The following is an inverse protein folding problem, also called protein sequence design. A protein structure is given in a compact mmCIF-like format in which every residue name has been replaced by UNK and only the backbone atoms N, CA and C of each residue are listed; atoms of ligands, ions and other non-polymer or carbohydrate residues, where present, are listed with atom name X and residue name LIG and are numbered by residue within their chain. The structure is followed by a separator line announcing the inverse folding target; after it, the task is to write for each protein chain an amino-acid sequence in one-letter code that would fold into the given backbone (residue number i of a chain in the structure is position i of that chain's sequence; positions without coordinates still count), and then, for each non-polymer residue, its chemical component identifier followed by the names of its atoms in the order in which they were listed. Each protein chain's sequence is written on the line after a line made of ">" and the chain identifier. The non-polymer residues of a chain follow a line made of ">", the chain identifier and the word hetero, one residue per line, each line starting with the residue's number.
data_IF_428369515010
#
_entry.id   IF_428369515010
#
_cell.length_a   1.000
_cell.length_b   1.000
_cell.length_c   1.000
_cell.angle_alpha   90.00
_cell.angle_beta   90.00
_cell.angle_gamma   90.00
#
_symmetry.space_group_name_H-M   'P 1'
#
loop_
_entity.id
_entity.type
_entity.pdbx_description
1 polymer ?
#
# COMPACT_ATOMS: atom_id res chain seq x y z
N UNK A 1 -23.87 45.66 -56.08
CA UNK A 1 -24.37 45.13 -57.43
C UNK A 1 -24.57 43.81 -57.43
N UNK A 2 -25.79 43.38 -56.98
CA UNK A 2 -26.82 42.83 -57.46
C UNK A 2 -26.60 41.76 -58.38
N UNK A 3 -26.71 40.32 -58.55
CA UNK A 3 -27.99 39.82 -58.69
C UNK A 3 -27.59 38.75 -59.34
N UNK A 4 -27.78 37.27 -59.39
CA UNK A 4 -28.99 36.66 -59.31
C UNK A 4 -29.03 34.86 -59.06
N UNK A 5 -29.58 34.33 -57.93
CA UNK A 5 -30.94 33.29 -58.56
C UNK A 5 -29.85 31.80 -59.27
N UNK A 6 -30.44 30.64 -58.58
CA UNK A 6 -31.69 30.10 -57.74
C UNK A 6 -32.00 28.84 -58.42
N UNK A 7 -32.87 27.95 -57.46
CA UNK A 7 -33.82 26.86 -57.28
C UNK A 7 -33.27 25.47 -57.87
N UNK A 8 -33.72 24.19 -56.71
CA UNK A 8 -34.20 24.17 -55.76
C UNK A 8 -34.48 22.97 -55.58
N UNK A 9 -35.42 22.25 -54.49
CA UNK A 9 -35.98 21.18 -54.46
C UNK A 9 -35.67 19.45 -54.53
N UNK A 10 -36.20 18.75 -54.41
CA UNK A 10 -37.19 18.47 -52.65
C UNK A 10 -37.66 16.92 -52.73
N UNK A 11 -37.18 16.36 -51.53
CA UNK A 11 -38.49 15.48 -51.01
C UNK A 11 -39.05 14.06 -50.96
N UNK A 12 -39.26 13.40 -50.38
CA UNK A 12 -40.39 12.01 -49.79
C UNK A 12 -39.89 11.01 -50.75
N UNK A 13 -39.91 9.89 -50.36
CA UNK A 13 -41.48 9.66 -49.10
C UNK A 13 -41.18 8.03 -49.05
N UNK A 14 -40.96 7.46 -47.63
CA UNK A 14 -41.67 6.96 -46.65
C UNK A 14 -42.67 5.80 -47.18
N UNK A 15 -42.93 4.35 -46.22
CA UNK A 15 -44.01 3.91 -45.78
C UNK A 15 -43.98 2.15 -46.51
N UNK A 16 -44.19 1.24 -45.26
CA UNK A 16 -45.04 0.18 -44.95
C UNK A 16 -44.36 -0.80 -46.12
N UNK A 17 -45.01 -2.09 -45.57
CA UNK A 17 -45.75 -2.90 -44.87
C UNK A 17 -45.48 -4.64 -44.34
N UNK A 18 -45.95 -5.25 -43.42
CA UNK A 18 -45.84 -6.34 -42.56
C UNK A 18 -46.49 -7.24 -44.07
N UNK A 19 -46.19 -8.95 -43.60
CA UNK A 19 -47.31 -9.86 -43.83
C UNK A 19 -46.68 -11.20 -44.03
N UNK A 20 -46.90 -11.93 -42.81
CA UNK A 20 -46.97 -13.39 -42.93
C UNK A 20 -46.02 -14.58 -43.88
N UNK A 21 -45.14 -15.54 -43.28
CA UNK A 21 -45.73 -16.71 -43.10
C UNK A 21 -46.01 -17.76 -44.35
N UNK A 22 -46.04 -18.81 -44.66
CA UNK A 22 -44.80 -19.82 -43.70
C UNK A 22 -44.17 -21.01 -44.42
N UNK A 23 -43.38 -22.35 -43.70
CA UNK A 23 -42.81 -23.50 -44.15
C UNK A 23 -41.77 -23.94 -44.74
N UNK A 24 -41.27 -24.05 -44.62
CA UNK A 24 -40.02 -25.84 -44.66
C UNK A 24 -38.54 -25.38 -44.15
N UNK A 25 -38.11 -26.55 -43.41
CA UNK A 25 -37.11 -26.92 -42.56
C UNK A 25 -36.12 -28.38 -43.99
N UNK A 26 -34.82 -28.00 -44.02
CA UNK A 26 -34.42 -28.92 -44.24
C UNK A 26 -33.15 -28.99 -43.10
N UNK A 27 -32.39 -29.89 -42.44
CA UNK A 27 -31.90 -31.24 -41.86
C UNK A 27 -30.20 -30.25 -42.12
N UNK A 28 -29.80 -29.56 -41.72
CA UNK A 28 -27.86 -29.74 -41.90
C UNK A 28 -27.40 -30.31 -41.13
N UNK A 29 -27.15 -31.53 -41.57
CA UNK A 29 -26.78 -32.51 -41.28
C UNK A 29 -24.62 -32.33 -40.58
N UNK A 30 -24.92 -32.73 -39.53
CA UNK A 30 -23.60 -32.24 -38.67
C UNK A 30 -22.60 -33.14 -39.58
N UNK A 31 -21.60 -32.79 -39.90
CA UNK A 31 -20.21 -33.42 -40.59
C UNK A 31 -19.35 -33.96 -39.60
N UNK A 32 -19.32 -35.22 -40.21
CA UNK A 32 -18.93 -36.29 -39.62
C UNK A 32 -17.31 -36.09 -40.49
N UNK A 33 -16.65 -35.58 -39.07
CA UNK A 33 -15.11 -35.63 -39.14
C UNK A 33 -14.14 -34.72 -37.78
N UNK A 34 -14.95 -34.04 -36.71
CA UNK A 34 -14.56 -34.45 -35.45
C UNK A 34 -15.16 -35.21 -34.22
N UNK A 35 -15.27 -36.34 -34.78
CA UNK A 35 -16.38 -37.12 -33.32
C UNK A 35 -14.65 -38.24 -33.17
N UNK A 36 -13.93 -38.78 -34.10
CA UNK A 36 -12.73 -39.56 -34.00
C UNK A 36 -11.49 -39.14 -33.01
N UNK A 37 -11.63 -38.05 -32.94
CA UNK A 37 -9.95 -37.42 -31.76
C UNK A 37 -10.30 -36.97 -30.15
N UNK A 38 -11.65 -37.26 -30.34
CA UNK A 38 -12.37 -37.24 -28.41
C UNK A 38 -12.93 -38.20 -28.00
N UNK A 39 -13.16 -39.10 -28.93
CA UNK A 39 -12.80 -40.82 -27.94
C UNK A 39 -11.40 -41.37 -27.43
N UNK A 40 -10.71 -40.92 -28.14
CA UNK A 40 -9.40 -41.71 -27.65
C UNK A 40 -8.85 -40.92 -26.03
N UNK A 41 -8.72 -39.57 -25.96
CA UNK A 41 -8.68 -38.95 -24.82
C UNK A 41 -9.54 -39.20 -23.69
N UNK A 42 -11.01 -39.63 -23.57
CA UNK A 42 -11.61 -40.75 -22.38
C UNK A 42 -11.38 -41.85 -22.21
N UNK A 43 -10.34 -42.71 -22.69
CA UNK A 43 -9.80 -44.29 -22.32
C UNK A 43 -8.60 -43.92 -21.50
N UNK A 44 -7.92 -42.93 -21.31
CA UNK A 44 -6.55 -42.74 -20.26
C UNK A 44 -6.93 -42.30 -19.36
N UNK A 45 -8.12 -41.74 -19.05
CA UNK A 45 -8.62 -41.31 -17.19
C UNK A 45 -9.50 -41.90 -16.75
N UNK A 46 -9.08 -43.55 -17.16
CA UNK A 46 -10.09 -44.45 -16.06
C UNK A 46 -9.09 -45.43 -15.10
N UNK A 47 -7.65 -45.57 -16.00
CA UNK A 47 -6.99 -46.47 -15.53
C UNK A 47 -6.33 -46.51 -14.27
N UNK A 48 -6.09 -44.94 -13.85
CA UNK A 48 -5.83 -44.51 -12.51
C UNK A 48 -6.08 -44.40 -10.89
N UNK A 49 -7.76 -45.34 -11.49
CA UNK A 49 -8.54 -45.24 -10.03
C UNK A 49 -8.72 -46.66 -9.63
N UNK A 50 -7.80 -48.05 -10.10
CA UNK A 50 -8.52 -49.50 -9.77
C UNK A 50 -7.12 -50.27 -9.85
N UNK A 51 -6.42 -49.69 -9.06
CA UNK A 51 -5.00 -50.16 -8.03
C UNK A 51 -5.83 -51.13 -7.09
N UNK A 52 -5.29 -52.73 -7.23
CA UNK A 52 -5.80 -53.81 -6.14
C UNK A 52 -5.40 -53.24 -4.45
N UNK A 53 -5.80 -53.42 -4.08
CA UNK A 53 -5.14 -53.81 -2.22
C UNK A 53 -4.23 -54.98 -2.23
N UNK A 54 -2.83 -54.63 -2.23
CA UNK A 54 -1.91 -56.02 -2.03
C UNK A 54 -1.50 -55.51 -0.93
N UNK A 55 -2.30 -56.21 0.26
CA UNK A 55 -2.26 -56.92 1.38
C UNK A 55 -0.95 -58.22 0.85
N UNK A 56 0.19 -57.16 1.03
CA UNK A 56 1.19 -58.41 1.21
C UNK A 56 1.75 -58.99 2.61
N UNK A 57 1.27 -59.54 2.95
CA UNK A 57 1.34 -60.50 4.30
C UNK A 57 2.75 -61.07 4.06
N UNK A 58 3.61 -60.07 4.67
CA UNK A 58 4.82 -60.65 5.10
C UNK A 58 4.48 -61.00 6.40
N UNK A 59 5.04 -62.61 6.34
CA UNK A 59 5.67 -63.27 7.64
C UNK A 59 6.80 -62.82 8.57
N UNK A 60 5.93 -61.91 9.34
CA UNK A 60 7.38 -61.05 10.34
C UNK A 60 7.43 -62.21 11.55
N UNK A 61 8.78 -63.57 11.19
CA UNK A 61 9.07 -63.98 12.09
C UNK A 61 9.53 -63.29 13.28
N UNK A 62 8.95 -64.11 14.40
CA UNK A 62 8.98 -63.86 15.33
C UNK A 62 10.23 -64.36 16.23
N UNK A 63 11.23 -63.36 16.01
CA UNK A 63 12.65 -63.39 16.85
C UNK A 63 12.29 -63.39 18.64
N UNK A 64 12.61 -64.37 19.41
CA UNK A 64 12.14 -64.47 20.61
C UNK A 64 13.19 -63.66 21.21
N UNK A 65 12.56 -62.36 22.20
CA UNK A 65 12.85 -62.13 23.75
C UNK A 65 14.13 -61.16 23.90
N UNK A 66 14.20 -59.83 23.49
CA UNK A 66 14.98 -59.41 24.44
C UNK A 66 14.11 -58.76 25.19
N UNK A 67 13.82 -58.94 26.48
CA UNK A 67 13.25 -58.19 27.49
C UNK A 67 14.90 -56.87 28.25
N UNK A 68 15.28 -56.07 27.53
CA UNK A 68 15.51 -54.91 28.02
C UNK A 68 15.17 -54.38 27.86
N UNK A 69 14.32 -53.10 29.13
CA UNK A 69 13.52 -52.41 28.98
C UNK A 69 14.70 -51.01 28.63
N UNK A 70 14.46 -50.84 27.77
CA UNK A 70 15.34 -49.68 27.01
C UNK A 70 14.42 -48.82 27.75
N UNK A 71 14.17 -48.31 28.72
CA UNK A 71 14.23 -46.76 29.17
C UNK A 71 14.44 -45.47 28.72
N UNK A 72 14.54 -45.26 27.24
CA UNK A 72 14.42 -44.66 26.50
C UNK A 72 13.52 -43.42 26.92
N UNK A 73 13.49 -42.47 27.66
CA UNK A 73 12.46 -41.01 27.91
C UNK A 73 12.01 -41.30 26.30
N UNK A 74 10.62 -41.22 26.25
CA UNK A 74 10.40 -40.84 24.88
C UNK A 74 10.02 -39.41 25.22
N UNK A 75 11.49 -38.49 24.70
CA UNK A 75 10.97 -36.82 24.58
C UNK A 75 9.96 -36.43 24.37
N UNK A 76 9.43 -35.40 25.40
CA UNK A 76 7.70 -35.46 24.68
C UNK A 76 7.84 -34.42 23.14
N UNK A 77 6.79 -34.85 22.28
CA UNK A 77 6.75 -33.91 20.98
C UNK A 77 6.77 -32.56 21.17
N UNK A 78 7.69 -31.48 20.44
CA UNK A 78 7.59 -30.22 20.55
C UNK A 78 6.14 -29.39 20.49
N UNK A 79 5.95 -28.59 21.84
CA UNK A 79 5.07 -27.90 21.22
C UNK A 79 5.21 -26.33 21.12
N UNK A 80 4.21 -26.02 19.67
CA UNK A 80 4.55 -24.56 19.56
C UNK A 80 4.06 -23.63 20.65
N UNK A 81 4.85 -22.69 21.00
CA UNK A 81 4.57 -21.44 20.98
C UNK A 81 4.10 -20.29 20.45
N UNK A 82 2.89 -19.98 19.96
CA UNK A 82 2.44 -19.23 18.89
C UNK A 82 2.20 -17.73 19.67
N UNK A 83 2.85 -16.86 19.57
CA UNK A 83 3.08 -14.95 19.68
C UNK A 83 2.79 -14.40 18.46
N UNK A 84 2.13 -13.31 19.08
CA UNK A 84 2.26 -12.02 17.91
C UNK A 84 2.25 -10.67 18.70
N UNK A 85 2.90 -10.09 18.09
CA UNK A 85 3.12 -8.36 18.40
C UNK A 85 3.27 -7.38 17.28
N UNK A 86 2.97 -6.26 17.35
CA UNK A 86 2.56 -4.63 16.38
C UNK A 86 3.82 -3.90 16.35
N UNK A 87 3.63 -2.81 15.77
CA UNK A 87 4.37 -2.21 15.01
C UNK A 87 4.58 -1.46 16.70
N UNK A 88 3.22 -1.15 17.41
CA UNK A 88 2.96 -0.08 18.48
C UNK A 88 3.27 -0.79 19.67
N UNK A 89 2.67 -1.93 19.71
CA UNK A 89 3.40 -2.95 20.91
C UNK A 89 3.70 -4.24 20.72
N UNK A 90 4.95 -3.86 20.92
CA UNK A 90 6.30 -5.03 20.56
C UNK A 90 6.51 -6.16 22.09
N UNK A 91 5.36 -5.92 23.06
CA UNK A 91 5.19 -6.83 24.04
C UNK A 91 4.20 -8.08 23.20
N UNK A 92 5.21 -9.46 23.07
CA UNK A 92 4.16 -10.31 22.86
C UNK A 92 3.31 -11.16 23.69
N UNK A 93 2.21 -11.56 22.60
CA UNK A 93 1.02 -12.00 23.03
C UNK A 93 0.62 -12.96 22.48
N UNK A 94 0.33 -13.67 23.60
CA UNK A 94 -0.33 -15.25 22.97
C UNK A 94 -1.01 -15.40 22.12
N UNK A 95 -1.13 -16.76 20.93
CA UNK A 95 -2.23 -17.03 20.45
C UNK A 95 -2.54 -18.25 21.04
N UNK A 96 -3.28 -17.96 21.91
CA UNK A 96 -4.33 -19.60 22.57
C UNK A 96 -5.00 -20.35 22.15
N UNK A 97 -5.80 -19.98 21.10
CA UNK A 97 -6.85 -21.01 20.99
C UNK A 97 -7.10 -20.50 19.16
N UNK A 98 -8.47 -21.51 18.45
CA UNK A 98 -9.00 -21.26 17.43
C UNK A 98 -9.84 -19.82 17.15
N UNK A 99 -10.46 -19.09 16.60
CA UNK A 99 -11.31 -17.81 16.69
C UNK A 99 -10.28 -16.62 17.69
N UNK A 100 -9.14 -16.47 17.81
CA UNK A 100 -8.53 -15.41 18.56
C UNK A 100 -8.45 -14.17 17.36
N UNK A 101 -8.59 -12.91 17.96
CA UNK A 101 -8.75 -11.46 17.58
C UNK A 101 -6.90 -11.19 17.54
N UNK A 102 -6.40 -11.04 16.35
CA UNK A 102 -5.30 -10.13 16.60
C UNK A 102 -5.17 -8.71 16.02
N UNK A 103 -5.20 -7.46 16.52
CA UNK A 103 -5.10 -6.35 16.44
C UNK A 103 -4.09 -5.61 16.75
N UNK A 104 -3.76 -4.45 15.48
CA UNK A 104 -2.57 -3.80 15.41
C UNK A 104 -1.84 -3.30 14.04
N UNK A 105 -1.34 -2.60 14.29
CA UNK A 105 -0.42 -2.05 12.82
C UNK A 105 0.78 -2.71 13.05
N UNK A 106 1.06 -3.90 11.43
CA UNK A 106 2.46 -4.87 10.90
C UNK A 106 2.30 -5.89 12.37
N UNK A 107 0.89 -6.42 12.43
CA UNK A 107 0.96 -7.69 13.32
C UNK A 107 2.16 -8.51 12.59
N UNK A 108 2.91 -9.25 13.54
CA UNK A 108 3.88 -10.55 13.31
C UNK A 108 3.31 -11.46 14.17
N UNK A 109 3.42 -12.34 13.66
CA UNK A 109 3.29 -13.97 14.20
C UNK A 109 4.86 -14.26 14.33
N UNK A 110 5.02 -14.98 15.53
CA UNK A 110 6.06 -15.89 15.93
C UNK A 110 5.46 -17.60 16.29
N UNK A 111 6.64 -18.33 15.16
CA UNK A 111 6.12 -19.63 15.72
C UNK A 111 7.51 -20.13 16.41
N UNK A 112 7.37 -20.81 17.86
CA UNK A 112 8.74 -21.17 18.45
C UNK A 112 8.71 -22.49 18.79
N UNK A 113 8.86 -23.01 18.14
CA UNK A 113 8.69 -24.57 18.86
C UNK A 113 9.81 -24.99 19.91
N UNK A 114 9.45 -25.46 21.06
CA UNK A 114 9.95 -26.31 22.26
C UNK A 114 9.82 -27.57 22.48
N UNK A 115 10.87 -28.30 23.27
CA UNK A 115 12.19 -28.19 22.77
C UNK A 115 12.30 -28.05 21.55
N UNK A 116 14.03 -27.77 21.28
CA UNK A 116 14.36 -27.32 20.01
C UNK A 116 15.39 -28.12 19.23
N UNK A 117 15.83 -29.09 20.41
CA UNK A 117 16.96 -29.76 20.00
C UNK A 117 17.12 -30.64 19.12
N UNK A 118 16.26 -30.94 18.32
CA UNK A 118 15.70 -31.82 17.38
C UNK A 118 15.19 -31.15 15.88
N UNK A 119 14.58 -30.31 16.08
CA UNK A 119 13.67 -29.35 14.89
C UNK A 119 15.15 -28.88 14.03
N UNK A 120 15.12 -29.21 12.97
CA UNK A 120 15.86 -29.09 11.74
C UNK A 120 15.59 -27.76 10.79
N UNK A 121 14.11 -27.54 10.98
CA UNK A 121 13.62 -26.20 10.35
C UNK A 121 12.01 -26.08 11.15
N UNK A 122 11.67 -25.21 10.62
CA UNK A 122 10.10 -24.36 10.66
C UNK A 122 9.80 -23.82 9.58
N UNK A 123 8.28 -24.15 9.72
CA UNK A 123 7.20 -23.02 8.72
C UNK A 123 6.20 -22.84 9.07
N UNK A 124 5.62 -21.52 8.71
CA UNK A 124 4.72 -20.97 9.14
C UNK A 124 3.42 -20.55 7.72
N UNK A 125 2.42 -21.11 7.58
CA UNK A 125 1.75 -20.73 6.38
C UNK A 125 0.70 -20.22 7.45
N UNK A 126 0.29 -19.28 6.60
CA UNK A 126 -1.26 -18.60 6.91
C UNK A 126 -2.19 -17.97 5.53
N UNK A 127 -3.21 -18.93 5.39
CA UNK A 127 -4.07 -18.75 4.54
C UNK A 127 -5.52 -18.26 5.04
N UNK A 128 -5.79 -16.83 3.99
CA UNK A 128 -6.58 -16.30 3.94
C UNK A 128 -7.79 -16.76 2.91
N UNK A 129 -9.20 -17.66 3.26
CA UNK A 129 -9.90 -18.14 2.20
C UNK A 129 -10.74 -17.13 1.47
N UNK A 130 -11.33 -15.95 2.37
CA UNK A 130 -12.00 -14.25 1.97
C UNK A 130 -11.41 -13.69 1.15
N UNK A 131 -9.68 -13.70 0.98
CA UNK A 131 -9.14 -13.12 0.13
C UNK A 131 -7.98 -14.09 -0.45
N UNK A 132 -8.47 -14.47 -1.63
CA UNK A 132 -7.63 -15.59 -2.16
C UNK A 132 -5.90 -15.73 -2.41
N UNK A 133 -5.08 -15.57 -1.25
CA UNK A 133 -3.87 -14.97 -0.97
C UNK A 133 -3.85 -15.95 0.64
N UNK A 134 -2.22 -16.65 0.30
CA UNK A 134 -1.86 -17.28 1.20
C UNK A 134 -0.10 -16.48 1.16
N UNK A 135 -0.11 -16.41 2.21
CA UNK A 135 1.45 -15.81 3.06
C UNK A 135 2.30 -16.90 3.46
N UNK A 136 3.39 -17.23 3.29
CA UNK A 136 3.97 -18.81 4.02
C UNK A 136 5.95 -17.75 3.64
N UNK A 137 6.44 -18.62 4.76
CA UNK A 137 7.52 -17.63 5.16
C UNK A 137 8.53 -19.75 5.69
N UNK A 138 9.68 -19.88 5.66
CA UNK A 138 10.22 -21.05 6.06
C UNK A 138 11.70 -20.90 6.07
N UNK A 139 11.99 -21.41 7.11
CA UNK A 139 13.33 -21.31 8.27
C UNK A 139 14.08 -22.51 8.62
N UNK A 140 15.17 -22.75 8.50
CA UNK A 140 16.33 -23.56 9.24
C UNK A 140 16.50 -23.92 10.47
N UNK A 141 15.23 -23.16 11.36
CA UNK A 141 15.43 -22.73 13.13
C UNK A 141 14.36 -23.91 13.71
N UNK A 142 14.23 -23.63 14.98
CA UNK A 142 13.43 -24.01 15.67
C UNK A 142 12.41 -22.57 15.92
N UNK A 143 12.37 -21.24 15.12
CA UNK A 143 11.69 -20.46 15.64
C UNK A 143 11.79 -19.67 14.27
N UNK A 144 10.44 -19.26 13.58
CA UNK A 144 10.20 -17.91 12.68
C UNK A 144 9.36 -17.26 12.94
N UNK A 145 9.16 -15.80 12.07
CA UNK A 145 8.46 -15.12 12.09
C UNK A 145 7.64 -15.00 10.62
N UNK A 146 6.47 -14.37 10.43
CA UNK A 146 6.30 -13.57 9.37
C UNK A 146 4.99 -12.71 9.65
N UNK A 147 5.29 -11.57 8.34
CA UNK A 147 4.88 -10.01 8.51
C UNK A 147 3.21 -10.65 8.03
N UNK A 148 2.44 -10.55 9.01
CA UNK A 148 1.18 -10.12 8.14
C UNK A 148 0.14 -9.58 7.23
N UNK A 149 0.74 -8.35 6.98
CA UNK A 149 0.69 -7.08 6.45
C UNK A 149 0.87 -7.73 4.94
N UNK A 150 1.36 -8.93 4.15
CA UNK A 150 1.22 -9.14 3.31
C UNK A 150 -0.38 -9.81 2.49
N UNK A 151 -1.26 -10.25 3.48
CA UNK A 151 -2.20 -10.97 3.10
C UNK A 151 -3.11 -9.07 2.34
N UNK A 152 -2.76 -8.11 2.50
CA UNK A 152 -3.29 -7.26 1.81
C UNK A 152 -4.14 -6.38 2.40
N UNK A 153 -5.33 -7.50 3.14
CA UNK A 153 -6.77 -7.36 3.79
C UNK A 153 -6.58 -7.80 4.97
N UNK A 154 -7.42 -7.56 6.45
CA UNK A 154 -7.92 -7.50 7.06
C UNK A 154 -8.91 -9.39 6.82
N UNK A 155 -8.75 -10.42 7.53
CA UNK A 155 -9.61 -11.79 7.12
C UNK A 155 -8.81 -12.54 8.20
N UNK A 156 -10.39 -13.25 8.15
CA UNK A 156 -10.35 -14.74 9.21
C UNK A 156 -9.18 -15.59 8.65
N UNK A 157 -8.24 -15.91 9.00
CA UNK A 157 -7.09 -16.74 8.30
C UNK A 157 -7.29 -18.24 9.29
N UNK A 158 -6.80 -19.04 8.58
CA UNK A 158 -6.08 -20.24 8.40
C UNK A 158 -4.34 -20.56 9.28
N UNK A 159 -3.82 -20.66 10.49
CA UNK A 159 -2.54 -20.74 10.59
C UNK A 159 -2.24 -21.93 10.98
N UNK A 160 -1.35 -22.23 9.97
CA UNK A 160 -0.42 -23.48 9.94
C UNK A 160 0.99 -23.75 10.22
N UNK A 161 1.43 -24.00 11.74
CA UNK A 161 2.80 -23.97 12.13
C UNK A 161 2.75 -25.51 11.47
N UNK A 162 4.31 -25.90 10.91
CA UNK A 162 4.89 -27.48 11.05
C UNK A 162 6.54 -26.96 11.20
N UNK A 163 6.97 -28.19 11.85
CA UNK A 163 8.25 -28.18 12.20
C UNK A 163 8.77 -29.33 11.54
N UNK A 164 10.23 -29.80 11.09
CA UNK A 164 10.71 -30.63 10.75
C UNK A 164 11.92 -31.30 12.03
N UNK A 165 11.33 -32.33 12.01
CA UNK A 165 12.54 -33.01 13.27
C UNK A 165 13.72 -33.90 12.43
N UNK A 166 14.48 -34.09 12.78
CA UNK A 166 15.61 -34.43 12.23
C UNK A 166 16.50 -36.42 11.97
N UNK A 167 14.68 -36.63 12.23
CA UNK A 167 14.65 -38.03 11.92
C UNK A 167 13.23 -38.05 10.56
N UNK A 168 13.14 -36.88 10.04
CA UNK A 168 11.95 -36.69 8.99
C UNK A 168 10.95 -36.46 9.50
N UNK A 169 10.91 -37.06 10.58
CA UNK A 169 9.04 -36.58 10.66
C UNK A 169 8.70 -34.85 11.23
N UNK A 170 7.31 -34.62 10.61
CA UNK A 170 6.84 -33.43 10.67
C UNK A 170 6.21 -33.52 11.84
N UNK A 171 5.73 -32.18 12.58
CA UNK A 171 4.46 -31.88 13.36
C UNK A 171 4.11 -30.95 12.77
N UNK A 172 2.50 -30.56 12.81
CA UNK A 172 1.78 -29.61 12.67
C UNK A 172 0.95 -28.68 13.49
N UNK A 173 0.70 -28.01 14.07
CA UNK A 173 -0.45 -27.26 14.55
C UNK A 173 -0.99 -26.43 14.07
N UNK A 174 -2.49 -26.57 13.26
CA UNK A 174 -3.21 -25.50 13.27
C UNK A 174 -4.07 -24.61 14.17
N UNK A 175 -4.04 -23.53 13.70
CA UNK A 175 -5.29 -22.87 14.50
C UNK A 175 -5.91 -21.92 13.04
N UNK A 176 -7.50 -22.10 13.91
CA UNK A 176 -8.54 -22.41 12.71
C UNK A 176 -9.50 -21.25 12.85
N UNK A 177 -9.78 -19.96 12.25
CA UNK A 177 -10.76 -19.02 12.73
C UNK A 177 -10.22 -18.28 13.04
N UNK A 178 -9.02 -17.35 13.43
CA UNK A 178 -7.99 -16.52 13.99
C UNK A 178 -8.06 -14.78 12.98
N UNK A 179 -8.83 -14.35 13.66
CA UNK A 179 -9.25 -13.49 13.13
C UNK A 179 -7.69 -11.99 13.11
N UNK A 180 -6.74 -12.10 11.73
CA UNK A 180 -5.85 -10.87 11.81
C UNK A 180 -6.15 -9.43 11.14
N UNK A 181 -6.26 -8.59 11.91
CA UNK A 181 -6.81 -7.02 11.87
C UNK A 181 -5.47 -6.50 11.60
N UNK A 182 -4.75 -6.00 10.91
CA UNK A 182 -3.79 -5.36 10.30
C UNK A 182 -4.06 -3.73 10.24
N UNK A 183 -3.59 -2.38 10.88
CA UNK A 183 -3.89 -1.38 10.19
C UNK A 183 -3.17 -1.03 8.90
N UNK A 184 -3.95 -0.36 7.97
CA UNK A 184 -3.32 -0.25 7.14
C UNK A 184 -3.23 1.26 6.90
N UNK A 185 -2.21 1.70 6.08
CA UNK A 185 -2.25 3.19 5.77
C UNK A 185 -2.96 3.67 4.04
N UNK A 186 -3.50 4.83 4.26
CA UNK A 186 -4.30 5.13 3.31
C UNK A 186 -3.26 5.80 1.91
N UNK A 187 -3.49 5.22 0.87
CA UNK A 187 -3.13 5.85 -0.18
C UNK A 187 -3.67 6.88 -0.85
N UNK A 188 -3.03 7.93 -1.22
CA UNK A 188 -3.31 9.25 -1.58
C UNK A 188 -2.19 9.67 -2.69
N UNK A 189 -3.12 10.01 -4.45
CA UNK A 189 -2.41 10.26 -5.24
C UNK A 189 -3.49 11.88 -5.48
N UNK A 190 -2.55 13.37 -5.63
CA UNK A 190 -3.25 14.36 -6.31
C UNK A 190 -2.97 14.28 -7.94
N UNK A 191 -4.01 14.17 -8.57
CA UNK A 191 -4.28 14.48 -9.92
C UNK A 191 -4.40 15.82 -10.67
N UNK A 192 -4.86 16.86 -9.83
CA UNK A 192 -4.47 17.81 -10.57
C UNK A 192 -5.16 19.01 -9.37
N UNK A 193 -4.65 20.07 -9.67
CA UNK A 193 -3.42 20.51 -10.02
C UNK A 193 -1.46 19.59 -9.78
N UNK A 194 -0.99 19.15 -11.14
CA UNK A 194 -0.15 18.73 -10.82
C UNK A 194 1.25 19.40 -11.26
N UNK A 195 1.02 20.54 -12.21
CA UNK A 195 2.16 21.42 -12.71
C UNK A 195 1.97 21.97 -14.14
N UNK A 196 2.19 23.45 -14.09
CA UNK A 196 2.38 24.07 -14.92
C UNK A 196 0.74 24.80 -15.72
N UNK A 197 -0.41 24.28 -14.63
CA UNK A 197 -1.44 24.61 -14.77
C UNK A 197 -1.81 26.14 -14.45
N UNK A 198 -3.05 26.79 -15.44
CA UNK A 198 -2.87 28.58 -15.65
C UNK A 198 -4.52 28.33 -15.26
N UNK A 199 -4.98 28.28 -13.87
CA UNK A 199 -6.43 28.35 -13.12
C UNK A 199 -6.75 30.08 -13.08
N UNK A 200 -7.84 30.31 -13.09
CA UNK A 200 -8.68 31.69 -13.18
C UNK A 200 -10.17 31.36 -12.27
N UNK A 201 -10.58 32.08 -11.56
CA UNK A 201 -12.13 31.83 -11.12
C UNK A 201 -11.80 30.71 -10.56
N UNK A 202 -13.37 29.53 -10.88
CA UNK A 202 -13.45 28.25 -9.83
C UNK A 202 -12.66 27.18 -10.29
N UNK A 203 -11.86 26.40 -10.03
CA UNK A 203 -11.03 25.29 -10.50
C UNK A 203 -11.21 24.42 -9.75
N UNK A 204 -11.09 22.88 -10.28
CA UNK A 204 -10.90 21.93 -9.48
C UNK A 204 -9.99 21.12 -9.13
N UNK A 205 -9.86 21.07 -7.60
CA UNK A 205 -8.71 20.17 -7.03
C UNK A 205 -9.38 18.75 -7.16
N UNK A 206 -8.27 17.89 -7.99
CA UNK A 206 -8.55 16.44 -7.59
C UNK A 206 -7.72 15.22 -7.60
N UNK A 207 -8.07 14.10 -6.77
CA UNK A 207 -6.93 13.22 -6.33
C UNK A 207 -7.70 11.97 -6.25
N UNK A 208 -6.61 10.74 -6.26
CA UNK A 208 -7.72 9.17 -6.13
C UNK A 208 -7.14 9.04 -4.54
N UNK A 209 -7.95 8.43 -3.98
CA UNK A 209 -7.30 7.65 -2.80
C UNK A 209 -7.67 6.47 -2.17
N UNK A 210 -7.16 5.12 -1.71
CA UNK A 210 -8.00 4.12 -1.13
C UNK A 210 -7.31 3.99 -0.06
N UNK A 211 -7.45 2.84 0.81
CA UNK A 211 -7.58 2.07 2.16
C UNK A 211 -7.71 0.58 1.54
N UNK A 212 -7.05 0.02 2.55
CA UNK A 212 -7.91 -1.52 2.39
C UNK A 212 -8.31 -1.69 3.55
N UNK A 213 -8.12 -1.37 4.65
CA UNK A 213 -9.15 -1.08 5.50
C UNK A 213 -10.38 -0.61 5.07
N UNK A 214 -11.69 -1.15 4.16
CA UNK A 214 -12.78 -0.64 3.36
C UNK A 214 -13.78 -0.54 4.11
N UNK A 215 -13.99 -0.73 5.73
CA UNK A 215 -14.64 -0.46 6.26
C UNK A 215 -14.65 1.22 7.18
N UNK A 216 -13.65 1.86 6.71
CA UNK A 216 -12.95 3.30 7.15
C UNK A 216 -13.08 4.12 6.29
N UNK A 217 -13.73 5.47 7.02
CA UNK A 217 -14.23 6.40 5.86
C UNK A 217 -12.76 7.56 5.81
N UNK A 218 -12.20 7.71 4.59
CA UNK A 218 -11.34 8.17 4.44
C UNK A 218 -11.99 10.33 4.48
N UNK A 219 -11.22 10.82 5.34
CA UNK A 219 -11.61 12.27 5.22
C UNK A 219 -10.34 12.88 4.54
N UNK A 220 -10.25 14.23 4.01
CA UNK A 220 -9.30 14.91 3.19
C UNK A 220 -9.55 16.34 3.59
N UNK A 221 -8.30 16.64 3.89
CA UNK A 221 -7.86 18.12 3.94
C UNK A 221 -6.84 19.00 2.78
N UNK A 222 -7.45 20.02 1.77
CA UNK A 222 -6.89 20.65 0.67
C UNK A 222 -6.06 21.97 1.39
N UNK A 223 -5.05 21.97 1.02
CA UNK A 223 -4.37 22.87 1.39
C UNK A 223 -3.37 23.64 0.25
N UNK A 224 -3.36 25.05 0.40
CA UNK A 224 -2.89 25.69 -0.37
C UNK A 224 -1.17 26.34 -0.18
N UNK A 225 -0.54 26.34 -1.14
CA UNK A 225 0.73 26.98 -0.61
C UNK A 225 0.87 27.85 -1.72
N UNK A 226 1.55 29.47 -1.46
CA UNK A 226 1.97 29.95 -2.73
C UNK A 226 3.63 30.44 -2.82
N UNK A 227 3.99 29.87 -2.13
CA UNK A 227 5.68 30.06 -1.50
C UNK A 227 6.26 28.87 -1.90
N UNK A 228 6.17 28.38 -3.40
CA UNK A 228 6.70 26.93 -3.84
C UNK A 228 6.57 25.90 -2.90
N UNK A 229 5.55 25.89 -1.94
CA UNK A 229 5.61 24.26 -1.05
C UNK A 229 5.94 24.73 0.56
N UNK A 230 6.77 26.01 0.67
CA UNK A 230 7.43 26.70 2.18
C UNK A 230 6.13 26.49 3.37
N UNK A 231 5.12 27.05 3.00
CA UNK A 231 4.03 27.34 3.85
C UNK A 231 3.08 26.61 3.27
N UNK A 232 1.59 26.43 4.29
CA UNK A 232 0.38 26.19 3.75
C UNK A 232 -1.27 26.60 4.33
N UNK A 233 -1.76 26.96 3.59
CA UNK A 233 -3.04 27.34 4.36
C UNK A 233 -3.59 26.22 3.97
N UNK A 234 -4.72 26.41 4.91
CA UNK A 234 -6.03 25.49 4.73
C UNK A 234 -7.09 25.88 3.75
N UNK A 235 -7.32 25.26 2.55
CA UNK A 235 -8.67 25.73 1.74
C UNK A 235 -9.70 25.14 2.08
N UNK A 236 -9.66 23.92 2.70
CA UNK A 236 -10.88 23.25 3.52
C UNK A 236 -10.55 21.62 4.08
N UNK A 237 -11.37 21.43 4.77
CA UNK A 237 -11.14 20.06 5.68
C UNK A 237 -12.46 18.94 5.97
N UNK A 238 -12.06 17.83 6.52
CA UNK A 238 -13.13 17.05 6.65
C UNK A 238 -13.89 16.64 5.55
N UNK A 239 -13.42 16.66 3.77
CA UNK A 239 -13.95 16.57 2.67
C UNK A 239 -14.03 14.99 3.03
N UNK A 240 -15.20 14.30 2.06
CA UNK A 240 -15.60 13.15 2.25
C UNK A 240 -15.74 12.28 0.73
N UNK A 241 -15.33 13.34 -0.37
CA UNK A 241 -15.22 13.22 -1.50
C UNK A 241 -13.74 13.75 -2.40
N UNK A 242 -13.15 12.70 -3.49
CA UNK A 242 -12.03 13.20 -4.49
C UNK A 242 -11.88 14.27 -4.92
N UNK A 243 -12.62 15.38 -4.54
CA UNK A 243 -12.55 16.69 -5.02
C UNK A 243 -13.03 17.88 -4.48
N UNK A 244 -12.02 19.03 -4.55
CA UNK A 244 -12.74 20.41 -4.09
C UNK A 244 -12.60 21.30 -5.14
N UNK A 245 -13.55 22.52 -5.14
CA UNK A 245 -13.32 23.05 -5.70
C UNK A 245 -13.10 24.53 -4.97
N UNK A 246 -12.15 25.30 -5.59
CA UNK A 246 -11.41 26.46 -5.38
C UNK A 246 -11.30 27.34 -6.43
N UNK A 247 -11.78 28.32 -5.69
CA UNK A 247 -12.15 29.60 -6.33
C UNK A 247 -11.00 30.46 -6.04
N UNK A 248 -10.17 30.76 -7.02
CA UNK A 248 -9.37 31.77 -6.74
C UNK A 248 -9.18 33.04 -7.33
N UNK A 249 -10.22 33.30 -7.64
CA UNK A 249 -10.65 34.89 -7.58
C UNK A 249 -10.13 35.84 -6.51
N UNK A 250 -9.27 36.48 -6.82
CA UNK A 250 -9.08 37.95 -5.67
C UNK A 250 -7.83 37.29 -4.72
N UNK A 251 -7.62 36.45 -5.70
CA UNK A 251 -5.60 35.55 -5.29
C UNK A 251 -4.61 36.57 -6.14
N UNK A 252 -3.35 36.71 -5.66
CA UNK A 252 -2.21 36.97 -6.16
C UNK A 252 -2.33 36.50 -7.21
N UNK A 253 -1.78 36.87 -8.63
CA UNK A 253 -1.37 36.15 -9.93
C UNK A 253 -0.18 35.76 -9.60
N UNK A 254 0.32 34.52 -8.95
CA UNK A 254 1.92 34.29 -9.45
C UNK A 254 1.70 32.75 -9.84
N UNK A 255 3.05 32.36 -10.08
CA UNK A 255 3.59 31.04 -10.76
C UNK A 255 3.88 30.30 -9.49
N UNK A 256 4.29 30.33 -8.33
CA UNK A 256 4.52 29.98 -7.41
C UNK A 256 3.33 28.63 -6.62
N UNK A 257 2.59 28.62 -7.05
CA UNK A 257 1.23 28.03 -6.34
C UNK A 257 1.59 26.36 -6.01
N UNK A 258 1.15 26.05 -5.17
CA UNK A 258 1.70 24.27 -4.73
C UNK A 258 0.19 23.64 -4.14
N UNK A 259 -0.65 22.86 -4.06
CA UNK A 259 -1.65 22.57 -3.50
C UNK A 259 -1.18 21.21 -2.98
N UNK A 260 -1.41 20.86 -1.89
CA UNK A 260 -1.17 19.66 -0.97
C UNK A 260 -2.56 19.01 -0.25
N UNK A 261 -2.63 17.86 -0.29
CA UNK A 261 -3.60 17.14 -0.29
C UNK A 261 -3.73 16.01 1.00
N UNK A 262 -3.96 16.16 2.06
CA UNK A 262 -3.75 14.94 3.04
C UNK A 262 -4.91 14.49 3.47
N UNK A 263 -4.97 12.72 3.45
CA UNK A 263 -6.18 11.81 3.50
C UNK A 263 -5.54 11.28 5.08
N UNK A 264 -6.86 11.27 5.81
CA UNK A 264 -6.96 10.32 7.09
C UNK A 264 -7.89 9.38 6.98
N UNK A 265 -7.94 8.08 7.75
CA UNK A 265 -8.82 7.41 8.03
C UNK A 265 -8.96 7.14 9.49
N UNK A 266 -8.34 8.63 10.24
CA UNK A 266 -8.57 8.48 11.57
C UNK A 266 -7.63 7.97 12.48
N UNK A 267 -6.89 7.78 12.64
CA UNK A 267 -5.24 6.95 12.42
C UNK A 267 -3.97 7.17 12.26
N UNK A 268 -4.35 7.32 11.12
CA UNK A 268 -3.00 7.84 10.22
C UNK A 268 -3.64 8.60 9.36
N UNK A 269 -2.20 9.82 8.63
CA UNK A 269 -2.56 10.71 7.94
C UNK A 269 -1.40 10.38 7.16
N UNK A 270 -2.27 10.48 5.65
CA UNK A 270 -0.96 10.75 4.68
C UNK A 270 -0.99 11.52 3.53
N UNK A 271 -0.16 12.16 2.92
CA UNK A 271 -0.36 13.69 2.19
C UNK A 271 0.05 13.54 0.79
N UNK A 272 -0.18 13.99 0.06
CA UNK A 272 0.68 14.18 -1.83
C UNK A 272 0.51 15.11 -1.85
N UNK A 273 1.33 15.86 -3.01
CA UNK A 273 1.34 17.59 -3.45
C UNK A 273 1.70 17.93 -4.52
N UNK A 274 1.09 19.01 -5.84
CA UNK A 274 1.71 18.95 -7.03
C UNK A 274 3.22 18.70 -7.46
N UNK A 275 3.21 17.96 -8.13
CA UNK A 275 4.80 17.72 -8.80
C UNK A 275 5.49 19.23 -8.94
N UNK A 276 4.75 20.15 -9.46
CA UNK A 276 5.34 21.19 -9.70
C UNK A 276 4.80 22.20 -9.52
N UNK A 277 4.85 23.72 -9.25
CA UNK A 277 4.48 24.53 -9.31
C UNK A 277 3.24 25.15 -10.35
N UNK A 278 2.32 25.70 -10.53
CA UNK A 278 0.79 25.87 -11.13
C UNK A 278 0.51 27.76 -11.20
N UNK A 279 0.21 28.22 -12.13
CA UNK A 279 -0.05 29.53 -12.06
C UNK A 279 -2.30 29.73 -11.15
N UNK A 280 -1.83 30.71 -10.89
CA UNK A 280 -3.20 30.68 -10.20
C UNK A 280 -3.74 32.29 -9.98
N UNK A 281 -4.85 32.81 -9.69
CA UNK A 281 -5.59 34.20 -9.48
C UNK A 281 -5.37 35.16 -10.49
N UNK A 282 -5.77 36.05 -10.16
CA UNK A 282 -6.44 37.57 -10.98
C UNK A 282 -6.26 38.54 -10.47
N UNK A 283 -5.84 38.56 -9.44
CA UNK A 283 -4.58 40.37 -8.70
C UNK A 283 -3.63 40.10 -9.34
N UNK A 284 -3.14 40.94 -9.93
CA UNK A 284 -1.90 41.33 -11.25
C UNK A 284 -1.33 42.07 -10.11
N UNK A 285 0.21 41.62 -9.91
CA UNK A 285 0.92 41.64 -9.09
C UNK A 285 1.84 42.80 -10.24
N UNK A 286 1.93 44.32 -9.90
CA UNK A 286 3.26 44.54 -10.75
C UNK A 286 4.59 44.09 -10.13
N UNK A 287 5.62 43.97 -11.33
CA UNK A 287 6.70 43.55 -11.38
C UNK A 287 7.57 44.32 -9.99
N UNK A 288 8.08 44.29 -9.11
CA UNK A 288 8.59 44.70 -8.32
C UNK A 288 9.76 45.72 -9.01
N UNK A 289 9.50 46.94 -9.24
CA UNK A 289 10.65 47.65 -10.08
C UNK A 289 12.00 47.20 -9.16
N UNK A 290 12.50 46.35 -9.09
CA UNK A 290 14.56 46.19 -8.60
C UNK A 290 14.97 47.89 -9.17
N UNK A 291 15.13 48.84 -8.36
CA UNK A 291 15.55 50.42 -8.52
C UNK A 291 17.01 49.43 -8.76
N UNK A 292 17.60 49.67 -9.66
CA UNK A 292 19.02 49.58 -10.31
C UNK A 292 19.33 50.58 -9.82
N UNK A 293 19.86 50.77 -8.71
CA UNK A 293 20.52 51.52 -7.68
C UNK A 293 22.06 52.11 -8.71
N UNK A 294 21.94 52.93 -9.71
CA UNK A 294 23.12 53.07 -10.50
C UNK A 294 24.16 53.76 -9.62
N UNK A 295 25.21 52.69 -9.32
CA UNK A 295 26.19 53.05 -8.66
C UNK A 295 27.07 53.89 -9.46
N UNK A 296 27.00 55.31 -9.21
CA UNK A 296 27.75 56.47 -10.17
C UNK A 296 29.94 55.90 -9.46
N UNK A 297 29.90 55.54 -10.75
CA UNK A 297 31.51 55.43 -11.18
C UNK A 297 32.21 56.45 -10.83
N UNK A 298 32.55 56.76 -9.05
CA UNK A 298 33.44 57.86 -8.50
C UNK A 298 34.89 56.86 -8.97
N UNK A 299 36.03 57.63 -9.80
CA UNK A 299 36.87 57.22 -10.60
C UNK A 299 37.94 57.29 -9.24
N UNK A 300 38.14 56.51 -7.90
CA UNK A 300 39.38 56.60 -7.30
C UNK A 300 40.54 55.36 -7.61
N UNK A 301 41.27 55.93 -7.96
CA UNK A 301 42.55 54.81 -8.04
C UNK A 301 42.77 54.35 -6.44
N UNK A 302 43.76 53.28 -6.71
CA UNK A 302 44.32 52.73 -5.50
C UNK A 302 44.04 51.55 -4.56
N UNK A 303 44.48 49.83 -4.92
CA UNK A 303 44.60 49.31 -3.81
C UNK A 303 44.40 48.85 -2.81
N UNK A 304 43.68 47.61 -2.68
CA UNK A 304 43.75 47.21 -1.19
C UNK A 304 42.30 46.23 -1.10
N UNK A 305 42.74 45.26 -0.42
CA UNK A 305 41.35 44.24 -0.60
C UNK A 305 40.41 44.54 0.52
N UNK A 306 38.58 44.78 0.11
CA UNK A 306 37.43 45.38 0.55
C UNK A 306 37.76 44.11 2.33
N UNK A 307 37.94 45.47 3.61
CA UNK A 307 37.37 44.61 4.29
C UNK A 307 35.87 44.48 4.65
N UNK A 308 35.42 43.71 5.07
CA UNK A 308 34.18 43.33 5.70
C UNK A 308 34.05 44.41 6.66
N UNK A 309 32.76 45.19 6.27
CA UNK A 309 31.81 46.35 7.17
C UNK A 309 31.88 45.87 8.72
N UNK A 310 32.10 46.65 9.69
CA UNK A 310 32.26 46.79 11.03
C UNK A 310 30.58 46.24 11.54
N UNK A 311 29.83 46.61 10.50
CA UNK A 311 28.51 46.15 10.46
C UNK A 311 27.75 45.01 10.51
N UNK A 312 28.43 44.26 9.18
CA UNK A 312 28.06 43.12 9.01
C UNK A 312 29.30 41.86 9.71
N UNK A 313 30.23 42.57 10.33
CA UNK A 313 31.44 41.48 11.14
C UNK A 313 30.29 41.55 12.37
N UNK A 314 29.46 42.51 12.98
CA UNK A 314 29.30 42.82 14.32
C UNK A 314 27.95 41.39 14.40
N UNK A 315 27.25 41.86 13.36
CA UNK A 315 26.25 40.84 12.98
C UNK A 315 26.52 39.71 13.46
N UNK A 316 27.50 38.95 12.45
CA UNK A 316 28.07 37.73 12.45
C UNK A 316 28.48 37.25 13.66
N UNK A 317 29.17 37.85 14.49
CA UNK A 317 29.67 38.24 15.71
C UNK A 317 28.29 37.65 17.03
N UNK A 318 27.11 38.47 16.64
CA UNK A 318 26.24 38.26 17.97
C UNK A 318 25.66 37.00 17.33
N UNK A 319 25.28 36.45 16.59
CA UNK A 319 24.98 35.31 15.96
C UNK A 319 25.97 33.99 16.66
N UNK A 320 26.67 34.16 16.59
CA UNK A 320 27.70 33.14 16.61
C UNK A 320 27.90 33.06 18.52
N UNK A 321 27.90 34.08 19.20
CA UNK A 321 28.22 33.91 20.45
C UNK A 321 26.56 33.40 20.71
N UNK A 322 25.46 34.26 21.01
CA UNK A 322 24.28 33.60 20.98
C UNK A 322 24.14 32.02 20.16
N UNK A 323 24.27 31.72 19.56
CA UNK A 323 24.37 29.99 19.18
C UNK A 323 24.89 29.15 19.87
N UNK A 324 26.12 29.61 20.41
CA UNK A 324 27.20 28.86 21.80
C UNK A 324 26.57 29.03 22.87
N UNK A 325 25.62 30.05 23.55
CA UNK A 325 25.20 29.84 25.04
C UNK A 325 23.60 29.21 24.61
N UNK A 326 23.01 29.67 23.53
CA UNK A 326 22.13 28.33 23.38
C UNK A 326 22.49 26.70 23.43
N UNK A 327 23.86 26.19 23.15
CA UNK A 327 24.29 25.61 23.35
C UNK A 327 24.50 24.60 24.24
N UNK A 328 25.13 25.58 25.49
CA UNK A 328 25.39 25.30 26.36
C UNK A 328 24.40 25.21 27.99
N UNK A 329 23.25 26.12 27.31
CA UNK A 329 22.14 25.84 28.11
C UNK A 329 20.82 24.66 27.77
N UNK A 330 21.12 24.26 26.52
CA UNK A 330 20.49 23.10 26.53
C UNK A 330 21.12 21.73 26.89
N UNK A 331 22.78 21.68 26.87
CA UNK A 331 23.29 20.70 27.09
C UNK A 331 23.11 20.59 29.07
N UNK A 332 23.03 21.59 29.91
CA UNK A 332 23.02 21.67 30.84
C UNK A 332 21.71 21.32 31.63
N UNK A 333 20.62 21.58 30.40
CA UNK A 333 19.02 20.99 30.56
C UNK A 333 19.04 19.47 30.35
N UNK A 334 19.87 18.89 29.59
CA UNK A 334 19.82 17.88 29.18
C UNK A 334 21.06 17.15 30.58
N UNK A 335 21.59 17.70 31.54
CA UNK A 335 22.43 16.95 32.30
C UNK A 335 21.58 16.69 33.14
N UNK A 336 20.64 17.94 33.69
CA UNK A 336 19.75 17.84 34.97
C UNK A 336 18.85 16.73 35.13
N UNK A 337 18.50 16.36 34.07
CA UNK A 337 17.07 15.19 34.27
C UNK A 337 17.77 13.92 34.33
N UNK A 338 19.10 13.14 34.79
CA UNK A 338 19.73 12.22 35.32
C UNK A 338 20.25 12.08 36.29
#
# INVERSE_FOLDING_TARGET
>A
MKLTNRISHNLNSNRHSAYHNPIASPIRLWSRSRARKIAVLFLALFVVFASPLLLTSGLMESIPGSNNPITGIAAEPPQVNLTYYSLWNETQRPVEDDGDVLIGDYIVINATWSPDTNITGTALEIHAPAIPTTVSEVSNSSSIEINTRRLGNNATCTINATAWWGDGYLIRKIYYDVFIGNFFVPHLELEQPNGGEVWTGANNVTWTASDNNLEENLTFEVLLSSDGGKTFQLLGAGLNRTWFEWNCTGFLNLTTYKIQVRATDGIYIVSDQSDSTFTAGDIYVPPSTTTTTTTHTETTTTTGPPGLSPQIGAMIAVIIVGSAFLAVGVYYLAKTRI
#
